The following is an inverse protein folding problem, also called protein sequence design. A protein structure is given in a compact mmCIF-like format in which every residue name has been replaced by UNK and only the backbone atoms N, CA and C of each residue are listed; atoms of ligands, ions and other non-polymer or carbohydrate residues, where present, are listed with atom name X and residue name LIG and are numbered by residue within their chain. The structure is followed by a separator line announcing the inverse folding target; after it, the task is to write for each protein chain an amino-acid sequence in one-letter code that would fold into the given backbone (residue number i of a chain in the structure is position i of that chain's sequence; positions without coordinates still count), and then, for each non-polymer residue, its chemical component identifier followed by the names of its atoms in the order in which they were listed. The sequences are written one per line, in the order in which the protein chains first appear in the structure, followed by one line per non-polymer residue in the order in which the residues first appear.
data_IF_874834903096
#
_entry.id   IF_874834903096
#
_cell.length_a   1.000
_cell.length_b   1.000
_cell.length_c   1.000
_cell.angle_alpha   90.00
_cell.angle_beta   90.00
_cell.angle_gamma   90.00
#
_symmetry.space_group_name_H-M   'P 1'
#
loop_
_entity.id
_entity.type
_entity.pdbx_description
1 polymer ?
#
# COMPACT_ATOMS: atom_id res chain seq x y z
N UNK A 1 11.68 7.35 -12.94
CA UNK A 1 10.83 6.42 -12.39
C UNK A 1 11.77 5.59 -11.16
N UNK A 2 11.34 5.06 -10.06
CA UNK A 2 12.13 4.46 -9.58
C UNK A 2 11.59 3.06 -9.24
N UNK A 3 12.28 2.55 -10.16
CA UNK A 3 12.54 0.44 -10.26
C UNK A 3 12.28 -0.22 -9.20
N UNK A 4 11.45 -0.91 -8.61
CA UNK A 4 11.38 -1.26 -6.94
C UNK A 4 10.80 -3.34 -8.00
N UNK A 5 11.68 -3.76 -7.00
CA UNK A 5 10.48 -5.29 -6.80
C UNK A 5 10.11 -5.09 -5.70
N UNK A 6 8.59 -4.93 -5.51
CA UNK A 6 7.70 -4.74 -4.75
C UNK A 6 7.20 -6.17 -4.01
N UNK A 7 7.53 -6.74 -4.64
CA UNK A 7 7.50 -8.32 -4.08
C UNK A 7 8.64 -9.11 -3.58
N UNK A 8 9.82 -8.41 -3.13
CA UNK A 8 10.94 -8.85 -2.73
C UNK A 8 10.79 -8.47 -1.03
N UNK A 9 11.01 -9.14 -0.58
CA UNK A 9 11.32 -9.12 1.26
C UNK A 9 11.83 -7.69 1.77
N UNK A 10 11.05 -7.22 2.66
CA UNK A 10 11.30 -5.66 3.50
C UNK A 10 10.21 -5.14 4.16
N UNK A 11 10.73 -4.09 4.35
CA UNK A 11 9.34 -3.30 5.14
C UNK A 11 9.23 -1.98 4.02
N UNK A 12 7.76 -1.80 4.02
CA UNK A 12 7.16 -0.90 3.66
C UNK A 12 6.09 -0.07 3.68
N UNK A 13 6.16 0.87 3.85
CA UNK A 13 5.35 2.18 4.40
C UNK A 13 4.64 2.78 2.99
N UNK A 14 3.14 2.72 2.89
CA UNK A 14 2.25 2.62 2.13
C UNK A 14 1.38 3.56 2.38
N UNK A 15 0.90 5.09 1.81
CA UNK A 15 -0.36 5.80 2.05
C UNK A 15 -0.71 6.45 0.72
N UNK A 16 -2.08 6.14 1.34
CA UNK A 16 -3.15 5.87 -0.08
C UNK A 16 -4.55 6.50 0.61
N UNK A 17 -4.83 7.77 -0.32
CA UNK A 17 -5.61 8.90 -0.12
C UNK A 17 -6.98 8.51 -0.69
N UNK A 18 -7.88 8.96 -0.25
CA UNK A 18 -9.09 9.68 -0.84
C UNK A 18 -9.12 10.50 -1.85
N UNK A 19 -9.57 10.18 -2.90
CA UNK A 19 -10.32 11.05 -4.25
C UNK A 19 -10.48 12.53 -3.37
N UNK A 20 -9.74 13.61 -4.34
CA UNK A 20 -9.97 14.99 -3.95
C UNK A 20 -9.51 15.58 -1.76
N UNK A 21 -9.16 14.68 -1.32
CA UNK A 21 -8.84 14.29 -0.35
C UNK A 21 -10.12 14.54 0.70
N UNK A 22 -11.32 14.22 0.10
CA UNK A 22 -12.42 14.19 1.25
C UNK A 22 -12.51 13.27 2.97
N UNK A 23 -12.75 14.17 3.84
CA UNK A 23 -12.48 13.46 4.87
C UNK A 23 -14.17 12.56 4.76
N UNK A 24 -13.89 11.88 4.47
CA UNK A 24 -15.07 10.67 4.27
C UNK A 24 -14.76 9.80 4.85
N UNK A 25 -13.86 9.51 5.72
CA UNK A 25 -13.50 7.86 6.10
C UNK A 25 -14.15 8.20 8.07
N UNK A 26 -14.23 9.83 8.14
CA UNK A 26 -14.50 9.56 9.57
C UNK A 26 -13.87 11.30 9.80
N UNK A 27 -13.57 11.58 11.70
CA UNK A 27 -13.05 12.67 11.43
C UNK A 27 -12.33 12.52 13.21
N UNK A 28 -11.60 13.29 13.31
CA UNK A 28 -10.27 13.04 14.71
C UNK A 28 -11.14 13.69 15.33
N UNK A 29 -11.74 12.87 16.90
CA UNK A 29 -11.61 13.42 18.37
C UNK A 29 -11.27 13.26 19.07
N UNK A 30 -11.05 13.95 20.86
CA UNK A 30 -9.90 13.86 21.48
C UNK A 30 -8.97 12.92 20.99
N UNK A 31 -8.26 13.39 19.85
CA UNK A 31 -7.09 12.70 19.32
C UNK A 31 -7.03 11.32 19.01
N UNK A 32 -8.23 10.89 18.84
CA UNK A 32 -8.67 9.37 18.67
C UNK A 32 -9.39 9.91 17.09
N UNK A 33 -9.30 9.06 16.66
CA UNK A 33 -10.27 8.44 15.50
C UNK A 33 -11.56 8.17 15.16
N UNK A 34 -12.39 8.75 14.85
CA UNK A 34 -13.84 8.38 15.03
C UNK A 34 -14.20 8.27 13.40
N UNK A 35 -14.54 6.63 13.74
CA UNK A 35 -14.80 6.23 12.02
C UNK A 35 -16.30 6.41 11.65
N UNK A 36 -16.25 6.96 10.56
CA UNK A 36 -17.71 7.04 9.30
C UNK A 36 -17.79 5.41 9.33
N UNK A 37 -19.12 4.95 8.53
CA UNK A 37 -19.73 3.61 7.83
C UNK A 37 -18.34 3.57 6.71
N UNK A 38 -18.02 4.03 6.03
CA UNK A 38 -17.13 4.16 5.64
C UNK A 38 -15.76 3.99 5.87
N UNK A 39 -15.48 4.65 6.91
CA UNK A 39 -14.31 4.21 7.57
C UNK A 39 -14.02 3.07 8.46
N UNK A 40 -14.92 2.57 9.03
CA UNK A 40 -15.35 1.29 9.20
C UNK A 40 -15.49 0.09 7.99
N UNK A 41 -15.57 0.40 6.41
CA UNK A 41 -15.37 -0.48 5.95
C UNK A 41 -14.28 -0.92 5.04
N UNK A 42 -13.36 0.17 5.45
CA UNK A 42 -11.58 0.30 4.91
C UNK A 42 -10.74 -0.56 6.25
N UNK A 43 -11.33 0.53 7.11
CA UNK A 43 -10.47 -0.02 8.52
C UNK A 43 -10.48 -1.97 8.49
N UNK A 44 -11.99 -2.58 8.27
CA UNK A 44 -11.78 -4.08 8.52
C UNK A 44 -11.37 -4.43 7.60
N UNK A 45 -10.99 -4.21 5.99
CA UNK A 45 -10.33 -4.53 4.92
C UNK A 45 -8.86 -4.24 4.93
N UNK A 46 -8.41 -3.40 5.58
CA UNK A 46 -7.00 -3.26 6.50
C UNK A 46 -6.80 -4.58 7.18
N UNK A 47 -7.58 -4.57 8.02
CA UNK A 47 -7.44 -6.21 9.34
C UNK A 47 -7.26 -6.96 8.27
N UNK A 48 -7.87 -7.31 7.47
CA UNK A 48 -7.82 -8.48 6.89
C UNK A 48 -6.73 -8.95 5.97
N UNK A 49 -5.71 -8.15 5.89
CA UNK A 49 -4.70 -7.84 4.72
C UNK A 49 -3.68 -9.18 5.56
N UNK A 50 -3.42 -9.86 6.89
CA UNK A 50 -2.61 -10.95 6.66
C UNK A 50 -3.10 -12.28 6.31
N UNK A 51 -5.24 -12.30 6.24
CA UNK A 51 -5.52 -13.48 6.00
C UNK A 51 -5.65 -13.56 4.47
N UNK A 52 -5.39 -12.76 3.45
CA UNK A 52 -5.73 -12.62 2.26
C UNK A 52 -4.19 -12.77 1.98
N UNK A 53 -3.11 -12.64 2.19
CA UNK A 53 -1.87 -12.53 2.31
C UNK A 53 -1.18 -12.74 3.15
N UNK A 54 -0.50 -14.35 3.57
CA UNK A 54 0.10 -15.01 4.08
C UNK A 54 1.87 -14.31 4.34
N UNK A 55 2.43 -14.02 3.41
CA UNK A 55 3.41 -13.74 3.80
C UNK A 55 3.40 -11.86 4.02
N UNK A 56 1.96 -11.00 3.99
CA UNK A 56 2.47 -9.83 5.04
C UNK A 56 1.93 -10.19 6.40
N UNK A 57 2.76 -9.33 6.85
CA UNK A 57 2.46 -9.11 8.48
C UNK A 57 2.43 -7.45 8.53
N UNK A 58 0.94 -6.92 8.77
CA UNK A 58 0.56 -4.95 9.21
C UNK A 58 1.34 -5.28 10.56
N UNK A 59 2.23 -4.08 10.09
CA UNK A 59 3.20 -4.73 11.46
C UNK A 59 2.38 -2.79 12.27
N UNK A 60 2.07 -2.22 11.47
CA UNK A 60 1.64 -0.85 12.46
C UNK A 60 0.56 -0.29 11.08
N UNK A 61 -0.75 0.13 11.46
CA UNK A 61 -1.44 0.92 10.46
C UNK A 61 -2.43 2.31 11.30
N UNK A 62 -2.41 3.54 10.58
CA UNK A 62 -3.82 4.01 10.84
C UNK A 62 -4.76 4.44 9.21
N UNK A 63 -6.23 4.44 9.95
CA UNK A 63 -7.00 5.08 8.76
C UNK A 63 -7.66 6.25 9.30
N UNK A 64 -7.29 7.41 8.59
CA UNK A 64 -7.70 8.90 9.38
C UNK A 64 -8.80 9.52 8.51
N UNK A 65 -9.29 10.77 8.84
CA UNK A 65 -10.23 11.57 8.20
C UNK A 65 -10.32 10.87 6.40
N UNK A 66 -9.38 11.36 5.62
CA UNK A 66 -9.41 11.15 4.29
C UNK A 66 -7.93 10.43 3.57
N UNK A 67 -7.26 9.08 4.31
CA UNK A 67 -6.48 8.05 3.80
C UNK A 67 -5.96 7.19 4.99
N UNK A 68 -5.27 6.57 4.51
CA UNK A 68 -4.90 5.99 5.15
C UNK A 68 -3.00 5.49 5.31
N UNK A 69 -2.41 4.87 6.26
CA UNK A 69 -0.71 4.41 6.53
C UNK A 69 -0.54 3.13 6.78
N UNK A 70 -0.27 2.48 6.15
CA UNK A 70 0.31 1.26 6.14
C UNK A 70 1.62 0.64 6.90
N UNK A 71 2.12 0.18 7.65
CA UNK A 71 3.75 -0.51 7.36
C UNK A 71 3.44 -1.81 7.72
N UNK A 72 4.13 -2.24 6.75
CA UNK A 72 3.65 -3.99 6.37
C UNK A 72 5.29 -3.77 6.19
N UNK A 73 5.28 -5.81 6.67
CA UNK A 73 6.44 -6.36 6.49
C UNK A 73 6.31 -7.39 5.57
N UNK A 74 6.73 -7.53 4.62
CA UNK A 74 6.86 -8.46 3.52
C UNK A 74 8.12 -9.60 3.74
N UNK A 75 7.40 -11.07 4.31
CA UNK A 75 8.21 -11.98 4.45
C UNK A 75 8.80 -12.75 3.41
N UNK A 76 9.89 -13.35 3.57
CA UNK A 76 10.75 -14.38 2.61
C UNK A 76 9.80 -15.62 2.51
N UNK A 77 10.00 -16.11 1.11
CA UNK A 77 9.47 -17.18 0.61
C UNK A 77 9.53 -18.69 1.53
N UNK A 78 8.56 -18.39 2.23
CA UNK A 78 8.51 -19.88 3.47
C UNK A 78 7.61 -21.07 2.62
N UNK A 79 8.54 -22.12 2.71
CA UNK A 79 7.41 -23.24 2.66
C UNK A 79 6.23 -23.67 3.17
N UNK A 80 5.13 -22.58 3.08
CA UNK A 80 3.54 -22.81 3.26
C UNK A 80 3.25 -24.20 2.82
N UNK A 81 2.65 -25.27 3.73
CA UNK A 81 2.11 -26.26 2.76
C UNK A 81 1.01 -26.19 1.60
N UNK A 82 1.32 -26.65 0.81
CA UNK A 82 0.80 -27.10 -0.49
C UNK A 82 -0.14 -26.72 -1.22
N UNK A 83 -0.19 -25.21 -1.61
CA UNK A 83 -1.00 -24.39 -2.31
C UNK A 83 -0.01 -23.31 -2.60
N UNK A 84 -0.26 -24.09 -4.32
CA UNK A 84 0.66 -23.18 -5.52
C UNK A 84 1.36 -21.64 -5.15
N UNK A 85 2.14 -21.23 -4.44
CA UNK A 85 3.06 -20.33 -4.87
C UNK A 85 3.65 -20.36 -5.88
N UNK A 86 3.43 -21.52 -6.74
CA UNK A 86 4.23 -21.45 -8.03
C UNK A 86 4.52 -20.30 -9.26
N UNK A 87 3.09 -19.87 -9.22
CA UNK A 87 2.80 -18.48 -9.99
C UNK A 87 3.87 -17.43 -9.08
N UNK A 88 3.75 -17.30 -7.94
CA UNK A 88 4.86 -16.13 -7.18
C UNK A 88 6.02 -16.86 -7.32
N UNK A 89 6.95 -18.20 -7.48
CA UNK A 89 8.01 -18.25 -7.05
C UNK A 89 8.23 -18.17 -8.93
N UNK A 90 7.70 -18.61 -9.83
CA UNK A 90 7.90 -18.53 -11.45
C UNK A 90 7.95 -16.75 -11.52
N UNK A 91 7.24 -16.03 -10.96
CA UNK A 91 7.51 -14.58 -11.45
C UNK A 91 8.79 -13.97 -10.86
N UNK A 92 9.23 -14.61 -9.35
CA UNK A 92 10.11 -14.19 -8.30
C UNK A 92 11.57 -14.66 -9.36
N UNK A 93 11.09 -16.09 -9.95
CA UNK A 93 13.22 -16.16 -10.98
C UNK A 93 12.66 -16.02 -12.03
N UNK A 94 12.07 -14.87 -12.53
CA UNK A 94 12.08 -14.04 -13.68
C UNK A 94 12.28 -12.65 -12.94
N UNK A 95 11.88 -12.44 -12.30
CA UNK A 95 12.26 -11.35 -11.32
C UNK A 95 13.60 -10.51 -11.38
N UNK A 96 14.03 -11.99 -10.21
CA UNK A 96 15.80 -12.27 -10.29
C UNK A 96 16.65 -12.09 -11.45
N UNK A 97 15.67 -12.68 -12.82
CA UNK A 97 16.72 -12.61 -13.93
C UNK A 97 16.83 -11.18 -15.05
N UNK A 98 14.89 -10.61 -14.63
CA UNK A 98 15.17 -8.62 -14.99
C UNK A 98 15.88 -8.06 -14.42
N UNK A 99 15.89 -7.96 -12.57
CA UNK A 99 16.53 -6.98 -11.93
C UNK A 99 17.94 -7.47 -11.61
N UNK A 100 18.45 -8.59 -11.48
CA UNK A 100 20.39 -9.52 -11.60
C UNK A 100 21.37 -8.50 -12.74
N UNK A 101 20.34 -8.54 -14.04
CA UNK A 101 20.92 -8.08 -14.95
C UNK A 101 21.16 -6.86 -15.75
N UNK A 102 20.56 -5.87 -15.41
CA UNK A 102 20.27 -4.87 -16.40
C UNK A 102 20.46 -3.43 -16.12
N UNK A 103 20.48 -2.90 -15.27
CA UNK A 103 19.69 -1.70 -15.12
C UNK A 103 19.97 -0.39 -13.72
N UNK A 104 19.49 -0.85 -13.32
CA UNK A 104 19.79 -0.06 -11.19
C UNK A 104 21.39 -0.29 -10.83
N UNK A 105 22.14 -0.91 -11.35
CA UNK A 105 24.27 -0.86 -10.82
C UNK A 105 24.64 0.49 -11.60
N UNK A 106 23.95 1.00 -12.64
CA UNK A 106 24.46 1.93 -13.53
C UNK A 106 24.23 3.01 -12.82
N UNK A 107 24.87 4.45 -12.34
CA UNK A 107 24.26 5.34 -11.83
C UNK A 107 23.94 6.50 -12.99
N UNK A 108 23.61 6.48 -14.04
CA UNK A 108 23.21 7.22 -15.41
C UNK A 108 22.30 6.68 -16.02
N UNK A 109 21.77 5.55 -15.78
CA UNK A 109 20.85 5.14 -17.15
C UNK A 109 19.24 5.75 -17.07
N UNK A 110 19.00 5.79 -18.31
CA UNK A 110 17.98 6.20 -18.11
C UNK A 110 17.06 5.43 -19.27
N UNK A 111 15.82 4.78 -18.76
CA UNK A 111 15.04 3.71 -19.27
C UNK A 111 14.57 3.78 -20.30
N UNK A 112 14.34 3.54 -21.69
CA UNK A 112 13.88 3.71 -22.71
C UNK A 112 12.18 3.67 -22.46
N UNK A 113 11.13 3.95 -22.93
CA UNK A 113 9.98 3.79 -23.00
C UNK A 113 9.41 2.26 -23.09
N UNK A 114 10.04 1.91 -23.91
CA UNK A 114 9.54 0.26 -23.96
C UNK A 114 10.00 -0.83 -22.39
N UNK A 115 10.94 0.06 -22.35
CA UNK A 115 11.22 -0.59 -21.20
C UNK A 115 10.39 0.04 -19.63
N UNK A 116 10.28 0.95 -20.08
CA UNK A 116 8.98 1.71 -19.09
C UNK A 116 7.75 1.01 -19.14
N UNK A 117 7.35 0.86 -19.90
CA UNK A 117 5.89 -0.06 -20.07
C UNK A 117 5.79 -1.37 -20.12
N UNK A 118 7.50 -2.42 -19.95
CA UNK A 118 7.59 -3.71 -19.89
C UNK A 118 7.43 -3.61 -18.36
N UNK A 119 8.01 -2.74 -17.24
CA UNK A 119 8.36 -2.54 -15.99
C UNK A 119 6.78 -2.47 -15.56
N UNK A 120 5.92 -1.50 -15.72
CA UNK A 120 4.51 -1.13 -15.62
C UNK A 120 3.99 -2.61 -15.79
N UNK A 121 3.98 -3.02 -16.44
CA UNK A 121 3.07 -4.47 -16.47
C UNK A 121 3.58 -5.42 -15.51
N UNK A 122 4.96 -5.86 -15.28
CA UNK A 122 5.44 -6.54 -14.52
C UNK A 122 5.37 -6.05 -12.81
N UNK A 123 5.24 -4.73 -12.87
CA UNK A 123 4.82 -3.97 -11.20
C UNK A 123 3.44 -4.45 -10.96
N UNK A 124 2.21 -3.92 -11.54
CA UNK A 124 1.02 -4.80 -11.55
C UNK A 124 0.73 -6.51 -10.90
N UNK A 125 1.75 -7.28 -11.02
CA UNK A 125 1.51 -8.37 -10.97
C UNK A 125 2.61 -8.86 -9.47
N UNK A 126 3.05 -7.57 -9.05
CA UNK A 126 3.84 -7.72 -7.88
C UNK A 126 2.80 -7.47 -6.48
N UNK A 127 3.62 -8.08 -5.51
CA UNK A 127 2.54 -8.26 -3.89
C UNK A 127 2.16 -7.00 -3.75
N UNK A 128 2.30 -5.87 -3.43
CA UNK A 128 2.53 -4.61 -2.92
C UNK A 128 1.39 -4.03 -3.62
N UNK A 129 1.91 -3.90 -5.04
CA UNK A 129 0.66 -3.02 -5.97
C UNK A 129 -1.17 -4.40 -5.97
N UNK A 130 -0.85 -5.42 -6.37
CA UNK A 130 -1.48 -6.38 -6.11
C UNK A 130 -2.77 -6.31 -4.65
N UNK A 131 -2.20 -5.76 -3.81
CA UNK A 131 -2.47 -5.95 -2.67
C UNK A 131 -3.56 -4.69 -2.18
N UNK A 132 -2.45 -3.56 -3.02
CA UNK A 132 -3.44 -2.27 -3.05
C UNK A 132 -4.80 -2.13 -4.08
N UNK A 133 -4.40 -2.60 -5.05
CA UNK A 133 -5.50 -2.85 -6.26
C UNK A 133 -6.81 -3.31 -5.85
N UNK A 134 -6.73 -4.59 -4.99
CA UNK A 134 -7.45 -5.42 -4.20
C UNK A 134 -8.27 -4.59 -3.36
N UNK A 135 -7.35 -4.14 -2.60
CA UNK A 135 -8.17 -3.30 -1.18
C UNK A 135 -8.81 -1.87 -1.73
N UNK A 136 -8.30 -1.13 -2.75
CA UNK A 136 -9.22 -0.06 -3.48
C UNK A 136 -10.37 -0.40 -3.88
N UNK A 137 -10.23 -1.30 -4.55
CA UNK A 137 -11.33 -2.13 -5.46
C UNK A 137 -12.82 -2.58 -4.39
N UNK A 138 -12.63 -3.36 -3.77
CA UNK A 138 -13.03 -3.90 -2.98
C UNK A 138 -13.26 -3.02 -1.74
N UNK A 139 -13.08 -2.08 -1.32
CA UNK A 139 -13.33 -0.59 -0.30
C UNK A 139 -14.28 -0.46 -0.70
N UNK A 140 -14.01 0.36 -2.41
CA UNK A 140 -14.62 1.23 -3.20
C UNK A 140 -16.20 0.82 -3.07
N UNK A 141 -15.64 -0.57 -3.70
CA UNK A 141 -17.10 -1.31 -3.93
C UNK A 141 -18.17 -1.36 -3.01
N UNK A 142 -17.44 -1.83 -1.66
CA UNK A 142 -18.64 -1.98 -0.69
C UNK A 142 -19.20 0.08 -0.09
N UNK A 143 -18.42 0.99 -0.10
CA UNK A 143 -18.63 2.06 -0.04
C UNK A 143 -19.77 2.65 -0.94
N UNK A 144 -19.55 2.33 -2.54
CA UNK A 144 -20.22 2.67 -3.57
C UNK A 144 -21.80 2.22 -3.17
N UNK A 145 -21.82 0.63 -2.68
CA UNK A 145 -23.21 0.24 -2.57
C UNK A 145 -23.80 1.16 -1.24
N UNK A 146 -22.90 1.24 -0.34
CA UNK A 146 -23.48 1.61 0.98
C UNK A 146 -24.36 3.18 0.82
N UNK A 147 -23.80 4.02 -0.30
CA UNK A 147 -24.15 5.02 -0.58
C UNK A 147 -25.07 5.34 -1.96
N UNK A 148 -25.29 4.12 -2.73
CA UNK A 148 -26.14 3.44 -3.73
C UNK A 148 -25.45 4.97 -4.75
N UNK A 149 -23.77 4.78 -5.09
CA UNK A 149 -23.38 5.88 -6.19
C UNK A 149 -22.40 4.89 -6.91
N UNK A 150 -22.90 3.87 -7.94
CA UNK A 150 -22.00 3.03 -8.37
C UNK A 150 -21.08 3.52 -9.23
N UNK A 151 -19.60 3.44 -9.49
CA UNK A 151 -19.00 3.74 -10.00
C UNK A 151 -18.16 4.86 -9.80
N UNK A 152 -18.96 5.22 -8.87
CA UNK A 152 -17.90 6.58 -7.96
C UNK A 152 -16.46 5.96 -7.68
N UNK A 153 -15.45 7.28 -7.75
CA UNK A 153 -13.78 7.25 -7.87
C UNK A 153 -14.37 7.47 -6.27
N UNK A 154 -13.54 6.66 -5.18
CA UNK A 154 -13.48 6.56 -3.83
C UNK A 154 -11.66 6.97 -3.36
N UNK A 155 -10.51 6.48 -4.05
CA UNK A 155 -9.33 6.47 -4.31
C UNK A 155 -8.67 7.43 -5.20
N UNK A 156 -7.55 8.26 -4.88
CA UNK A 156 -6.58 8.54 -5.95
C UNK A 156 -6.28 7.44 -6.66
N UNK A 157 -5.67 7.66 -8.02
CA UNK A 157 -5.12 6.85 -8.77
C UNK A 157 -3.95 5.81 -8.35
N UNK A 158 -3.05 6.57 -7.68
CA UNK A 158 -1.72 5.79 -7.37
C UNK A 158 -1.49 6.04 -5.47
N UNK A 159 -0.99 5.70 -4.84
CA UNK A 159 -0.65 5.14 -3.67
C UNK A 159 1.13 5.97 -3.47
N UNK A 160 1.11 6.22 -2.12
CA UNK A 160 2.88 6.35 -2.06
C UNK A 160 2.82 5.47 -1.75
N UNK A 161 4.52 4.94 -2.27
CA UNK A 161 5.14 4.04 -1.01
C UNK A 161 6.47 4.61 -0.83
N UNK A 162 7.15 4.02 0.17
CA UNK A 162 8.82 4.17 0.34
C UNK A 162 8.85 2.52 0.99
N UNK A 163 10.31 2.16 0.50
CA UNK A 163 10.83 0.87 1.21
C UNK A 163 11.49 1.55 2.56
N UNK A 164 11.21 0.83 3.43
CA UNK A 164 12.43 1.12 4.84
C UNK A 164 13.57 0.40 4.51
N UNK A 165 14.70 1.00 4.66
CA UNK A 165 15.91 0.56 4.58
C UNK A 165 16.71 0.52 5.97
N UNK A 166 16.61 1.59 6.31
CA UNK A 166 17.13 1.51 7.94
C UNK A 166 16.39 1.62 9.19
N UNK A 167 17.05 0.96 10.01
CA UNK A 167 16.20 0.82 11.81
C UNK A 167 15.45 2.34 11.87
N UNK A 168 16.08 3.41 12.27
CA UNK A 168 16.01 4.57 13.00
C UNK A 168 14.44 4.80 11.61
N UNK A 169 14.66 4.98 10.46
CA UNK A 169 13.42 5.25 9.63
C UNK A 169 11.95 3.93 9.96
N UNK A 170 12.40 3.06 9.99
CA UNK A 170 11.14 2.03 10.84
C UNK A 170 11.27 2.57 11.89
N UNK A 171 11.59 2.96 13.24
CA UNK A 171 11.01 3.32 13.98
C UNK A 171 10.35 5.00 13.62
N UNK A 172 10.63 5.78 13.23
CA UNK A 172 10.14 7.02 12.68
C UNK A 172 8.83 6.84 12.37
N UNK A 173 8.44 6.02 11.52
CA UNK A 173 7.79 5.85 10.47
C UNK A 173 6.32 4.83 11.43
N UNK A 174 6.80 4.32 12.27
CA UNK A 174 6.44 3.19 13.15
C UNK A 174 5.52 4.55 14.04
N UNK A 175 6.20 5.35 14.41
CA UNK A 175 6.03 5.93 15.93
C UNK A 175 5.03 7.57 14.99
N UNK A 176 5.11 7.72 13.94
CA UNK A 176 4.47 8.73 13.04
C UNK A 176 2.61 8.04 13.31
N UNK A 177 2.82 6.71 12.68
CA UNK A 177 1.86 6.52 12.33
C UNK A 177 0.81 5.82 13.68
N UNK A 178 1.51 5.36 14.80
CA UNK A 178 0.43 5.35 16.18
C UNK A 178 0.46 6.95 16.37
N UNK A 179 1.06 8.19 16.40
CA UNK A 179 0.47 9.08 16.96
C UNK A 179 -0.35 10.54 15.73
N UNK A 180 -0.50 9.34 14.58
CA UNK A 180 -1.07 10.40 13.44
C UNK A 180 -2.11 11.45 13.87
N UNK A 181 -3.21 10.38 14.16
CA UNK A 181 -4.71 10.42 14.65
C UNK A 181 -4.55 11.68 16.17
N UNK A 182 -3.49 11.89 17.33
CA UNK A 182 -2.91 13.03 18.07
C UNK A 182 -2.45 14.56 17.24
N UNK A 183 -1.87 13.85 16.18
CA UNK A 183 -0.89 15.18 14.95
C UNK A 183 -1.83 15.64 13.88
N UNK A 184 -3.12 15.08 13.98
CA UNK A 184 -3.66 15.16 12.84
C UNK A 184 -3.98 16.90 11.75
N UNK A 185 -3.97 17.47 13.41
CA UNK A 185 -4.02 18.84 11.94
C UNK A 185 -2.94 19.34 12.04
N UNK A 186 -1.61 18.79 11.96
CA UNK A 186 -0.32 19.07 11.84
C UNK A 186 -0.05 17.91 10.41
N UNK A 187 -1.04 17.19 9.86
CA UNK A 187 -1.02 16.23 8.81
C UNK A 187 -0.69 16.87 7.66
N UNK A 188 0.61 16.42 6.91
CA UNK A 188 0.18 16.82 5.76
C UNK A 188 -0.67 17.07 4.58
N UNK A 189 -1.88 16.35 4.73
CA UNK A 189 -3.11 15.66 3.62
C UNK A 189 -4.63 16.34 4.76
N UNK A 190 -3.81 17.37 6.33
CA UNK A 190 -5.37 18.37 6.71
C UNK A 190 -6.13 19.09 6.07
N UNK A 191 -4.95 20.08 5.54
CA UNK A 191 -5.76 21.07 4.73
C UNK A 191 -5.89 21.32 3.52
N UNK A 192 -6.12 19.72 2.68
CA UNK A 192 -5.78 19.28 1.44
C UNK A 192 -7.75 18.91 1.14
N UNK A 193 -8.30 19.46 2.09
CA UNK A 193 -9.96 18.65 1.81
C UNK A 193 -10.77 19.91 1.82
#
# INVERSE_FOLDING_TARGET
MRILNYSAPGQYFITNNIQDHHWILGHVANQKMVYSEYGEIVKKEVLKIPEHHPRIILDEWVVIPNHFHLLIILKEYGFYNGISEVDDYNMQKNHEFYFSHKWWNKPKYQPTKKEVEEYCKLRRRMIIPKLMGKLQMKTSKDINILRKTPGTKNWQHDYHDHVIRRRASYINIKNYIINNPKNWKQDTFYDRA
#
